data_IF_521581183436
#
_entry.id   IF_521581183436
#
_cell.length_a   1.000
_cell.length_b   1.000
_cell.length_c   1.000
_cell.angle_alpha   90.00
_cell.angle_beta   90.00
_cell.angle_gamma   90.00
#
_symmetry.space_group_name_H-M   'P 1'
#
loop_
_entity.id
_entity.type
_entity.pdbx_description
1 polymer ?
#
# COMPACT_ATOMS: atom_id res chain seq x y z
N UNK A 1 -62.88 7.58 26.93
CA UNK A 1 -63.71 8.53 26.48
C UNK A 1 -62.88 9.75 25.95
N UNK A 2 -62.18 10.37 24.76
CA UNK A 2 -63.35 10.41 23.78
C UNK A 2 -62.97 10.07 22.42
N UNK A 3 -62.87 10.06 21.15
CA UNK A 3 -62.78 10.10 20.33
C UNK A 3 -63.42 10.89 19.07
N UNK A 4 -62.55 12.04 18.91
CA UNK A 4 -63.05 13.34 17.48
C UNK A 4 -62.18 12.84 16.15
N UNK A 5 -62.70 11.65 14.97
CA UNK A 5 -62.04 11.73 14.00
C UNK A 5 -62.88 13.12 12.88
N UNK A 6 -62.31 13.13 11.84
CA UNK A 6 -62.91 14.19 10.92
C UNK A 6 -62.54 13.22 9.60
N UNK A 7 -63.74 13.65 8.49
CA UNK A 7 -63.00 12.82 7.14
C UNK A 7 -63.60 13.20 6.34
N UNK A 8 -63.44 12.27 4.82
CA UNK A 8 -62.83 12.45 3.36
C UNK A 8 -64.24 13.14 2.59
N UNK A 9 -63.27 14.19 1.80
CA UNK A 9 -63.92 13.94 0.21
C UNK A 9 -63.01 14.88 -0.23
N UNK A 10 -61.86 14.40 -1.44
CA UNK A 10 -62.87 13.95 -2.73
C UNK A 10 -62.87 15.17 -3.59
N UNK A 11 -62.51 15.64 -4.29
CA UNK A 11 -62.92 16.09 -5.64
C UNK A 11 -61.98 15.66 -7.34
N UNK A 12 -62.39 15.39 -8.17
CA UNK A 12 -62.17 14.63 -9.25
C UNK A 12 -62.41 15.66 -10.85
N UNK A 13 -61.71 15.76 -11.46
CA UNK A 13 -61.13 15.87 -12.69
C UNK A 13 -59.89 15.76 -13.41
N UNK A 14 -59.67 15.17 -13.86
CA UNK A 14 -60.07 15.44 -15.57
C UNK A 14 -60.09 16.81 -16.24
N UNK A 15 -59.10 16.62 -17.45
CA UNK A 15 -58.09 15.52 -17.95
C UNK A 15 -58.11 16.00 -19.49
N UNK A 16 -57.35 16.11 -20.05
CA UNK A 16 -56.48 16.19 -21.29
C UNK A 16 -54.93 15.73 -21.58
N UNK A 17 -54.44 14.44 -22.69
CA UNK A 17 -53.30 14.19 -22.51
C UNK A 17 -52.56 15.59 -23.86
N UNK A 18 -51.29 15.36 -23.19
CA UNK A 18 -50.31 16.19 -24.21
C UNK A 18 -49.00 15.14 -24.51
N UNK A 19 -49.22 14.53 -25.50
CA UNK A 19 -47.56 13.19 -24.95
C UNK A 19 -46.38 14.40 -25.65
N UNK A 20 -45.74 14.57 -24.72
CA UNK A 20 -44.58 15.03 -24.97
C UNK A 20 -43.52 13.86 -25.14
N UNK A 21 -42.80 13.50 -25.89
CA UNK A 21 -42.02 12.18 -25.74
C UNK A 21 -40.91 12.46 -24.94
N UNK A 22 -40.73 12.63 -23.71
CA UNK A 22 -39.57 12.01 -22.83
C UNK A 22 -39.10 10.48 -23.13
N UNK A 23 -37.89 10.20 -23.92
CA UNK A 23 -36.94 9.64 -23.80
C UNK A 23 -36.21 8.73 -22.64
N UNK A 24 -37.12 8.45 -21.63
CA UNK A 24 -36.88 7.78 -20.05
C UNK A 24 -35.57 7.19 -20.89
N UNK A 25 -34.23 7.45 -20.50
CA UNK A 25 -33.31 6.87 -20.27
C UNK A 25 -33.33 6.00 -19.08
N UNK A 26 -34.02 4.67 -19.06
CA UNK A 26 -33.88 3.47 -17.84
C UNK A 26 -32.04 3.40 -17.90
N UNK A 27 -31.56 4.23 -17.05
CA UNK A 27 -30.78 3.89 -16.30
C UNK A 27 -30.84 2.68 -15.44
N UNK A 28 -30.47 1.16 -16.32
CA UNK A 28 -30.74 0.28 -15.31
C UNK A 28 -29.99 0.50 -13.88
N UNK A 29 -30.91 0.00 -12.85
CA UNK A 29 -30.89 0.01 -11.20
C UNK A 29 -29.68 -0.57 -11.89
N UNK A 30 -28.56 -0.73 -11.01
CA UNK A 30 -27.38 -1.73 -11.16
C UNK A 30 -27.93 -2.33 -9.21
N UNK A 31 -28.75 -3.21 -9.40
CA UNK A 31 -29.00 -4.05 -8.42
C UNK A 31 -28.05 -4.32 -7.64
N UNK A 32 -27.57 -3.92 -6.42
CA UNK A 32 -26.36 -4.01 -5.38
C UNK A 32 -26.47 -5.93 -5.39
N UNK A 33 -25.67 -6.69 -6.44
CA UNK A 33 -25.43 -7.96 -6.17
C UNK A 33 -24.84 -8.63 -5.09
N UNK A 34 -26.08 -9.06 -4.64
CA UNK A 34 -25.92 -9.88 -3.52
C UNK A 34 -24.80 -11.14 -3.89
N UNK A 35 -23.34 -10.42 -2.88
CA UNK A 35 -22.33 -12.00 -3.13
C UNK A 35 -22.74 -13.20 -3.20
N UNK A 36 -22.59 -14.61 -4.04
CA UNK A 36 -23.02 -15.41 -3.90
C UNK A 36 -22.89 -16.51 -3.27
N UNK A 37 -21.60 -16.15 -2.26
CA UNK A 37 -21.50 -16.57 -0.98
C UNK A 37 -21.11 -15.88 0.38
N UNK A 38 -21.07 -15.46 1.23
CA UNK A 38 -20.56 -14.99 2.62
C UNK A 38 -19.16 -14.65 2.45
N UNK A 39 -18.81 -13.67 2.90
CA UNK A 39 -17.54 -13.25 3.23
C UNK A 39 -16.45 -14.17 3.97
N UNK A 40 -15.20 -14.42 3.56
CA UNK A 40 -14.08 -15.04 3.99
C UNK A 40 -14.13 -14.32 5.99
N UNK A 41 -13.89 -14.44 6.35
CA UNK A 41 -13.64 -14.18 7.98
C UNK A 41 -12.55 -14.57 8.74
N UNK A 42 -11.91 -13.87 9.33
CA UNK A 42 -10.16 -13.95 10.34
C UNK A 42 -11.03 -14.93 11.39
N UNK A 43 -9.54 -16.20 11.85
CA UNK A 43 -10.30 -16.66 12.56
C UNK A 43 -9.77 -16.18 14.02
N UNK A 44 -9.75 -16.86 15.14
CA UNK A 44 -9.57 -16.74 16.31
C UNK A 44 -7.97 -17.18 16.16
N UNK A 45 -7.41 -15.81 17.14
CA UNK A 45 -5.98 -15.71 17.07
C UNK A 45 -5.39 -17.14 18.70
N UNK A 46 -4.76 -16.44 19.39
CA UNK A 46 -4.06 -17.53 20.49
C UNK A 46 -2.52 -18.64 20.10
N UNK A 47 -2.28 -18.29 18.99
CA UNK A 47 -1.13 -18.98 18.52
C UNK A 47 0.41 -18.44 18.95
N UNK A 48 1.58 -19.00 19.12
CA UNK A 48 2.61 -18.42 19.08
C UNK A 48 3.35 -18.77 17.68
N UNK A 49 3.82 -17.78 17.07
CA UNK A 49 4.19 -17.71 15.63
C UNK A 49 5.91 -17.44 15.84
N UNK A 50 6.54 -17.73 14.65
CA UNK A 50 8.34 -17.43 14.52
C UNK A 50 8.41 -16.38 13.21
N UNK A 51 9.08 -15.38 13.15
CA UNK A 51 9.60 -14.94 11.36
C UNK A 51 11.39 -14.70 11.70
N UNK A 52 11.81 -14.98 10.57
CA UNK A 52 13.27 -13.86 10.56
C UNK A 52 13.03 -12.27 9.84
N UNK A 53 13.56 -11.12 10.34
CA UNK A 53 13.45 -10.53 9.23
C UNK A 53 14.68 -9.74 9.69
N UNK A 54 15.20 -9.34 8.36
CA UNK A 54 16.49 -8.68 8.03
C UNK A 54 16.14 -7.03 7.91
N UNK A 55 17.10 -6.37 8.43
CA UNK A 55 17.34 -4.80 7.78
C UNK A 55 18.13 -4.38 6.98
N UNK A 56 17.95 -4.49 5.67
CA UNK A 56 19.63 -4.34 4.56
C UNK A 56 19.57 -2.98 3.98
N UNK A 57 20.41 -2.61 3.45
CA UNK A 57 21.18 -1.52 2.82
C UNK A 57 20.82 -1.48 1.84
N UNK A 58 20.26 -0.95 0.61
CA UNK A 58 19.91 -1.59 -0.82
C UNK A 58 20.78 -0.29 -1.65
N UNK A 59 20.70 -1.29 -2.52
CA UNK A 59 21.68 -0.74 -3.76
C UNK A 59 21.81 0.90 -3.86
N UNK A 60 20.63 1.61 -3.93
CA UNK A 60 20.37 2.88 -4.34
C UNK A 60 20.64 3.71 -3.16
N UNK A 61 21.26 3.00 -1.93
CA UNK A 61 21.35 4.37 -1.04
C UNK A 61 20.19 3.88 0.41
N UNK A 62 19.40 3.72 -0.08
CA UNK A 62 17.92 3.36 1.09
C UNK A 62 18.17 2.21 1.61
N UNK A 63 17.29 1.98 2.81
CA UNK A 63 17.73 0.40 3.57
C UNK A 63 15.82 0.76 4.03
N UNK A 64 15.49 -0.76 3.93
CA UNK A 64 14.87 -1.81 3.81
C UNK A 64 14.54 -2.84 4.79
N UNK A 65 13.81 -3.70 4.93
CA UNK A 65 13.31 -4.64 5.48
C UNK A 65 12.77 -5.84 4.85
N UNK A 66 13.07 -7.16 5.28
CA UNK A 66 12.69 -8.36 4.49
C UNK A 66 13.02 -9.35 4.92
N UNK A 67 11.67 -10.43 4.88
CA UNK A 67 11.98 -12.12 5.61
C UNK A 67 12.67 -12.93 4.87
N UNK A 68 14.00 -12.63 4.22
CA UNK A 68 14.45 -13.18 3.56
C UNK A 68 15.96 -12.10 2.70
N UNK A 69 17.23 -12.80 2.99
CA UNK A 69 18.71 -11.77 2.81
C UNK A 69 18.78 -11.62 1.22
N UNK A 70 18.51 -10.18 1.00
CA UNK A 70 19.06 -9.63 -0.37
C UNK A 70 17.59 -9.50 -1.13
N UNK A 71 16.33 -9.63 -0.74
CA UNK A 71 14.99 -9.50 -0.45
C UNK A 71 14.23 -8.35 0.10
N UNK A 72 15.09 -7.54 1.03
CA UNK A 72 13.92 -6.21 1.66
C UNK A 72 13.91 -5.08 0.20
N UNK A 73 12.30 -4.78 0.98
CA UNK A 73 11.76 -4.15 0.08
C UNK A 73 11.50 -2.67 1.05
N UNK A 74 10.29 -1.15 -0.25
CA UNK A 74 10.22 -0.76 0.57
C UNK A 74 8.91 -0.07 -0.25
N UNK A 75 7.62 -0.36 0.99
CA UNK A 75 7.73 -0.77 2.29
C UNK A 75 8.11 -2.10 2.71
N UNK A 76 8.40 -2.21 3.54
CA UNK A 76 8.78 -3.67 4.87
C UNK A 76 7.52 -4.95 3.85
N UNK A 77 7.70 -5.90 4.44
CA UNK A 77 6.46 -7.21 4.01
C UNK A 77 5.42 -7.04 5.26
N UNK A 78 4.19 -7.44 4.71
CA UNK A 78 3.33 -7.22 5.49
C UNK A 78 3.43 -8.03 6.90
N UNK A 79 3.42 -7.38 7.69
CA UNK A 79 2.88 -8.90 9.36
C UNK A 79 1.51 -9.01 9.30
N UNK A 80 1.03 -9.97 9.04
CA UNK A 80 -0.60 -10.12 9.39
C UNK A 80 -0.80 -11.18 10.69
N UNK A 81 -1.65 -10.43 11.58
CA UNK A 81 -1.27 -12.25 13.13
C UNK A 81 -3.10 -11.40 13.60
N UNK A 82 -3.41 -12.57 13.98
CA UNK A 82 -4.51 -12.38 14.88
C UNK A 82 -5.04 -12.19 16.39
N UNK A 83 -5.83 -11.41 16.71
CA UNK A 83 -5.66 -11.35 18.22
C UNK A 83 -5.78 -12.32 19.18
N UNK A 84 -4.61 -11.86 20.08
CA UNK A 84 -4.36 -13.24 21.08
C UNK A 84 -3.40 -14.17 20.36
N UNK A 85 -2.64 -13.76 18.97
CA UNK A 85 -1.32 -14.33 18.67
C UNK A 85 -0.41 -13.85 19.46
N UNK A 86 1.14 -14.16 19.62
CA UNK A 86 2.51 -13.76 20.20
C UNK A 86 3.17 -14.58 18.65
N UNK A 87 4.09 -12.93 18.23
CA UNK A 87 5.07 -13.40 17.41
C UNK A 87 6.46 -12.46 17.97
N UNK A 88 7.14 -14.06 17.81
CA UNK A 88 8.85 -13.72 18.19
C UNK A 88 9.33 -13.42 16.63
N UNK A 89 10.09 -12.02 16.51
CA UNK A 89 10.62 -12.16 15.21
C UNK A 89 12.45 -11.96 15.52
N UNK A 90 12.76 -12.49 14.79
CA UNK A 90 14.01 -13.11 15.12
C UNK A 90 14.82 -12.15 13.96
N UNK A 91 15.05 -10.87 14.64
CA UNK A 91 15.79 -9.53 13.82
C UNK A 91 17.29 -9.36 13.63
N UNK A 92 18.26 -9.37 12.26
CA UNK A 92 19.48 -9.61 12.02
C UNK A 92 19.40 -8.04 11.26
N UNK A 93 20.50 -6.93 12.23
CA UNK A 93 21.18 -6.06 11.14
C UNK A 93 22.25 -6.18 10.44
N UNK A 94 21.49 -6.60 8.94
CA UNK A 94 23.11 -6.69 8.09
C UNK A 94 23.34 -5.70 7.67
N UNK A 95 23.32 -4.36 8.32
CA UNK A 95 23.50 -3.09 7.45
C UNK A 95 24.85 -2.47 8.43
N UNK A 96 26.00 -1.45 8.17
CA UNK A 96 26.97 -0.82 8.67
C UNK A 96 26.55 -0.19 9.82
N UNK A 97 25.52 0.08 10.10
CA UNK A 97 25.35 0.99 11.03
C UNK A 97 24.15 0.45 11.75
N UNK A 98 23.93 0.58 13.38
CA UNK A 98 23.13 0.41 14.57
C UNK A 98 21.59 1.18 13.95
N UNK A 99 20.47 -0.20 13.94
CA UNK A 99 19.50 -0.10 13.73
C UNK A 99 18.62 -1.07 14.63
N UNK A 100 17.25 -1.06 14.08
CA UNK A 100 16.14 -1.33 15.66
C UNK A 100 14.64 -2.09 14.89
N UNK A 101 13.73 -2.17 15.75
CA UNK A 101 12.91 -2.49 15.16
C UNK A 101 11.72 -2.10 16.04
N UNK A 102 10.67 -1.13 16.29
CA UNK A 102 9.51 -0.40 16.65
C UNK A 102 8.50 -0.64 16.21
N UNK A 103 7.35 -0.87 16.87
CA UNK A 103 5.82 -1.27 16.27
C UNK A 103 5.09 -0.93 16.99
N UNK A 104 4.02 0.11 16.19
CA UNK A 104 2.57 0.82 16.70
C UNK A 104 1.09 -0.54 17.23
N UNK A 105 0.38 -0.52 18.25
CA UNK A 105 -0.82 -1.05 18.35
C UNK A 105 -0.83 -2.14 19.11
N UNK A 106 0.47 -3.18 18.87
CA UNK A 106 0.64 -4.32 19.33
C UNK A 106 1.04 -3.98 20.92
N UNK A 107 1.08 -5.36 22.03
CA UNK A 107 1.38 -5.21 22.99
C UNK A 107 3.15 -5.78 23.00
N UNK A 108 3.95 -5.12 23.45
CA UNK A 108 5.61 -5.27 23.31
C UNK A 108 5.53 -5.14 24.85
N UNK A 109 7.23 -5.45 25.29
CA UNK A 109 8.00 -5.35 26.28
C UNK A 109 8.77 -4.47 26.63
N UNK A 110 9.38 -3.86 27.10
CA UNK A 110 10.48 -2.41 27.19
C UNK A 110 11.72 -3.16 26.21
N UNK A 111 11.77 -4.37 26.62
CA UNK A 111 12.97 -5.34 25.87
C UNK A 111 13.00 -5.15 24.69
N UNK A 112 11.85 -5.40 23.95
CA UNK A 112 11.47 -5.34 22.17
C UNK A 112 10.64 -3.93 21.60
N UNK A 113 11.35 -3.00 22.69
CA UNK A 113 10.46 -1.53 22.23
C UNK A 113 11.84 -1.15 21.15
N UNK A 114 12.58 -1.57 20.37
CA UNK A 114 14.06 -0.35 19.59
C UNK A 114 14.37 0.82 20.17
N UNK A 115 14.50 0.80 20.59
CA UNK A 115 15.16 2.43 21.58
C UNK A 115 16.52 2.13 21.77
N UNK A 116 17.20 3.04 21.76
CA UNK A 116 18.81 3.36 22.49
C UNK A 116 18.14 3.16 24.04
N UNK A 117 17.12 4.28 24.64
CA UNK A 117 16.85 4.51 26.20
C UNK A 117 16.74 2.89 26.66
N UNK A 118 16.14 2.35 25.90
CA UNK A 118 15.68 0.88 26.40
C UNK A 118 16.59 0.10 26.06
N UNK A 119 18.02 0.46 25.81
CA UNK A 119 18.94 -0.58 24.93
C UNK A 119 18.50 -1.86 24.04
N UNK A 120 17.46 -1.60 23.51
CA UNK A 120 16.45 -2.23 22.78
C UNK A 120 16.81 -2.37 20.89
N UNK A 121 18.04 -2.04 20.65
CA UNK A 121 18.31 -1.64 19.66
C UNK A 121 19.47 -3.29 18.89
N UNK A 122 19.88 -2.61 17.70
CA UNK A 122 20.60 -3.77 17.03
C UNK A 122 21.78 -3.76 16.39
N UNK A 123 23.12 -3.87 16.94
CA UNK A 123 24.49 -3.31 16.43
C UNK A 123 24.92 -3.81 15.18
N UNK A 124 25.40 -3.31 14.22
CA UNK A 124 25.88 -3.55 12.65
C UNK A 124 26.47 -5.65 13.24
N UNK A 125 25.74 -6.31 12.36
CA UNK A 125 26.19 -7.84 11.80
C UNK A 125 25.27 -8.68 13.13
N UNK A 126 24.42 -8.32 14.33
CA UNK A 126 24.27 -8.87 15.71
C UNK A 126 22.88 -9.26 14.81
N UNK A 127 22.07 -9.91 16.10
CA UNK A 127 20.95 -10.43 16.02
C UNK A 127 19.87 -10.14 17.49
N UNK A 128 19.29 -10.05 17.14
CA UNK A 128 17.60 -10.06 19.01
C UNK A 128 16.44 -10.59 18.03
N UNK A 129 16.32 -11.11 19.04
CA UNK A 129 14.52 -11.33 19.55
C UNK A 129 13.80 -10.39 19.75
N UNK A 130 13.10 -10.03 18.91
CA UNK A 130 11.58 -8.61 18.97
C UNK A 130 10.47 -9.51 19.95
N UNK A 131 9.55 -9.39 20.91
CA UNK A 131 8.06 -10.12 21.02
C UNK A 131 6.72 -9.04 21.19
N UNK A 132 6.51 -9.58 19.86
CA UNK A 132 5.42 -8.50 19.91
C UNK A 132 3.71 -10.08 20.56
N UNK A 133 3.14 -9.03 21.42
CA UNK A 133 1.99 -10.08 21.55
C UNK A 133 1.01 -9.47 21.29
N UNK A 134 -0.55 -9.92 21.26
CA UNK A 134 -2.17 -9.10 20.98
C UNK A 134 -2.68 -9.37 21.90
N UNK A 135 -3.65 -9.12 22.06
CA UNK A 135 -5.46 -9.06 22.65
C UNK A 135 -6.12 -8.79 22.50
N UNK A 136 -7.39 -10.30 22.67
CA UNK A 136 -8.60 -9.82 22.30
C UNK A 136 -9.03 -8.96 23.43
N UNK A 137 -10.00 -7.88 23.10
CA UNK A 137 -10.83 -7.02 23.64
C UNK A 137 -11.90 -8.43 25.06
N UNK A 138 -11.91 -7.00 25.82
CA UNK A 138 -12.64 -8.08 27.21
C UNK A 138 -13.25 -6.92 28.18
N UNK A 139 -13.86 -7.49 28.97
CA UNK A 139 -14.03 -6.80 30.53
C UNK A 139 -13.55 -6.33 31.43
N UNK A 140 -12.71 -5.67 32.11
CA UNK A 140 -11.60 -5.48 33.23
C UNK A 140 -12.51 -5.87 34.66
N UNK A 141 -12.02 -6.20 35.15
CA UNK A 141 -12.34 -6.45 36.75
C UNK A 141 -12.60 -4.94 37.54
N UNK A 142 -12.42 -4.11 36.85
CA UNK A 142 -13.08 -2.91 37.51
C UNK A 142 -14.42 -2.58 37.29
N UNK A 143 -14.97 -3.48 35.91
CA UNK A 143 -15.80 -3.03 34.92
C UNK A 143 -15.98 -2.04 34.00
N UNK A 144 -14.80 -1.83 33.18
CA UNK A 144 -14.76 -1.12 32.04
C UNK A 144 -13.93 -1.87 30.95
N UNK A 145 -14.25 -1.59 29.84
CA UNK A 145 -14.23 -2.25 28.31
C UNK A 145 -12.40 -2.28 28.38
N UNK A 146 -11.64 -3.15 27.78
CA UNK A 146 -10.33 -2.79 27.28
C UNK A 146 -10.63 -3.01 25.45
N UNK A 147 -10.09 -2.29 25.13
CA UNK A 147 -10.09 -2.29 23.61
C UNK A 147 -9.03 -3.58 23.23
N UNK A 148 -8.79 -4.45 22.43
CA UNK A 148 -7.99 -5.48 21.97
C UNK A 148 -7.18 -4.70 20.69
N UNK A 149 -6.03 -5.56 20.66
CA UNK A 149 -4.90 -5.03 19.67
C UNK A 149 -5.56 -5.12 18.17
N UNK A 150 -6.38 -5.52 17.82
CA UNK A 150 -7.20 -5.13 16.32
C UNK A 150 -7.49 -4.20 15.94
N UNK A 151 -6.49 -3.78 14.69
CA UNK A 151 -5.99 -2.71 13.34
C UNK A 151 -5.12 -2.59 12.59
N UNK A 152 -5.22 -1.37 11.69
CA UNK A 152 -4.10 -0.94 11.49
C UNK A 152 -2.99 -0.72 11.60
N UNK A 153 -1.69 -0.75 11.81
CA UNK A 153 -0.97 -0.36 12.68
C UNK A 153 0.16 -0.67 11.61
N UNK A 154 1.55 0.21 11.82
CA UNK A 154 3.04 -0.14 11.28
C UNK A 154 4.10 -0.49 12.43
N UNK A 155 5.27 -0.83 11.49
CA UNK A 155 6.72 -1.04 12.17
C UNK A 155 7.61 -0.43 11.74
N UNK A 156 8.96 0.40 12.69
CA UNK A 156 9.87 1.17 11.70
C UNK A 156 11.33 0.81 12.59
N UNK A 157 12.27 1.98 11.34
CA UNK A 157 13.03 1.97 12.39
C UNK A 157 13.24 3.26 13.72
N UNK A 158 13.99 3.03 14.40
CA UNK A 158 13.70 3.91 15.64
C UNK A 158 14.96 5.28 16.01
N UNK A 159 16.02 4.90 15.22
CA UNK A 159 17.59 4.45 15.97
C UNK A 159 18.70 5.06 14.68
N UNK A 160 18.01 5.23 13.60
CA UNK A 160 19.17 5.05 12.47
C UNK A 160 19.10 7.08 11.82
N UNK A 161 20.31 7.73 11.78
CA UNK A 161 20.31 8.60 11.82
C UNK A 161 19.78 9.53 12.88
N UNK A 162 19.11 9.14 13.81
CA UNK A 162 18.59 10.10 15.48
C UNK A 162 17.84 8.67 15.90
N UNK A 163 17.52 9.44 16.92
CA UNK A 163 17.59 8.47 18.08
C UNK A 163 15.80 8.36 18.33
N UNK A 164 15.23 8.88 17.08
CA UNK A 164 13.57 8.53 16.60
C UNK A 164 13.33 7.71 15.30
N UNK A 165 14.82 7.32 14.75
CA UNK A 165 14.63 6.95 13.04
C UNK A 165 14.48 7.71 12.28
N UNK A 166 14.55 8.87 12.12
CA UNK A 166 14.09 10.00 10.90
C UNK A 166 14.92 9.50 9.94
N UNK A 167 16.17 9.07 10.02
CA UNK A 167 17.56 8.64 8.75
C UNK A 167 16.95 7.11 8.71
N UNK A 168 15.91 6.31 9.42
CA UNK A 168 16.19 4.66 9.02
C UNK A 168 14.56 5.04 8.12
N UNK A 169 13.19 5.88 8.79
CA UNK A 169 12.04 5.90 8.24
C UNK A 169 12.12 6.53 6.84
N UNK A 170 13.00 7.79 6.89
CA UNK A 170 13.01 8.20 5.50
C UNK A 170 13.94 7.73 4.26
N UNK A 171 14.60 6.71 4.44
CA UNK A 171 15.44 5.88 3.70
C UNK A 171 14.47 4.63 3.44
N UNK A 172 13.48 4.04 3.95
CA UNK A 172 12.56 3.41 3.74
C UNK A 172 12.32 2.28 5.14
N UNK A 173 13.07 2.56 5.51
CA UNK A 173 12.93 1.18 7.12
C UNK A 173 11.36 1.06 7.97
N UNK A 174 10.60 1.07 7.44
CA UNK A 174 8.95 1.17 7.80
C UNK A 174 7.89 -0.17 6.95
N UNK A 175 7.07 -1.00 7.39
CA UNK A 175 6.13 -1.54 6.89
C UNK A 175 5.31 -1.97 7.60
N UNK A 176 3.59 -2.19 7.21
CA UNK A 176 2.84 -2.58 7.63
C UNK A 176 2.51 -3.53 8.92
N UNK A 177 1.85 -3.56 9.41
CA UNK A 177 1.12 -4.70 10.54
C UNK A 177 -0.67 -4.30 10.74
N UNK A 178 -1.03 -5.55 10.44
CA UNK A 178 -2.79 -6.21 10.35
C UNK A 178 -2.53 -7.09 11.82
N UNK A 179 -3.36 -6.34 12.83
CA UNK A 179 -4.41 -7.46 13.94
C UNK A 179 -5.99 -7.55 13.46
N UNK A 180 -5.92 -8.63 13.20
CA UNK A 180 -7.07 -9.17 12.63
C UNK A 180 -8.12 -9.36 13.86
N UNK A 181 -8.97 -8.97 14.18
CA UNK A 181 -10.31 -9.62 14.73
C UNK A 181 -10.76 -10.76 14.69
N UNK A 182 -10.81 -11.67 15.26
CA UNK A 182 -12.15 -13.14 14.72
C UNK A 182 -13.36 -12.51 14.65
N UNK A 183 -13.57 -12.71 12.97
CA UNK A 183 -14.88 -12.59 12.21
C UNK A 183 -14.44 -11.34 11.30
N UNK A 184 -13.17 -10.52 10.97
CA UNK A 184 -13.17 -9.54 10.18
C UNK A 184 -13.35 -10.21 8.97
N UNK A 185 -13.70 -9.05 8.37
CA UNK A 185 -14.22 -9.64 6.61
C UNK A 185 -12.28 -9.53 6.60
N UNK A 186 -11.82 -11.03 5.48
CA UNK A 186 -10.14 -10.50 4.69
C UNK A 186 -10.83 -10.46 3.38
N UNK A 187 -10.41 -9.67 3.01
CA UNK A 187 -9.76 -9.00 1.48
C UNK A 187 -9.03 -10.25 0.32
N UNK A 188 -9.46 -10.20 -0.89
CA UNK A 188 -8.68 -10.58 -1.98
C UNK A 188 -7.19 -10.76 -2.11
N UNK A 189 -7.43 -9.24 -2.27
CA UNK A 189 -6.15 -8.39 -1.84
C UNK A 189 -5.81 -7.38 -0.86
N UNK A 190 -4.72 -7.70 -0.60
CA UNK A 190 -4.22 -6.21 0.04
C UNK A 190 -3.11 -5.50 -0.03
N UNK A 191 -3.21 -3.84 -0.37
CA UNK A 191 -1.99 -3.50 -0.83
C UNK A 191 -1.52 -1.90 0.04
N UNK A 192 -0.69 -1.59 0.36
CA UNK A 192 -0.27 -0.65 1.04
C UNK A 192 0.57 0.93 0.17
N UNK A 193 0.45 1.64 1.15
CA UNK A 193 0.55 3.23 0.54
C UNK A 193 0.60 3.95 1.48
N UNK A 194 2.21 4.08 1.39
CA UNK A 194 3.11 5.25 2.32
C UNK A 194 3.30 6.60 1.79
N UNK A 195 2.32 7.26 2.43
CA UNK A 195 3.05 9.19 2.02
C UNK A 195 4.22 9.38 3.02
N UNK A 196 5.42 8.78 2.69
CA UNK A 196 6.82 9.14 3.29
C UNK A 196 7.68 10.93 3.32
N UNK A 197 7.90 11.63 3.34
CA UNK A 197 8.00 13.07 3.12
C UNK A 197 7.02 13.24 1.67
N UNK A 198 7.48 13.74 0.69
CA UNK A 198 6.96 13.72 -0.35
C UNK A 198 6.44 12.83 -1.24
N UNK A 199 6.94 11.71 -0.95
CA UNK A 199 7.41 10.20 -2.19
C UNK A 199 5.88 9.46 -1.55
N UNK A 200 5.70 8.58 -2.58
CA UNK A 200 4.57 7.02 -2.04
C UNK A 200 5.83 6.30 -2.52
N UNK A 201 5.60 5.68 -1.07
CA UNK A 201 6.62 3.78 -0.79
C UNK A 201 7.93 4.40 -1.68
N UNK A 202 8.57 5.62 -1.16
CA UNK A 202 9.96 6.31 -1.17
C UNK A 202 10.22 5.91 -2.96
N UNK A 203 9.36 5.94 -4.07
CA UNK A 203 9.36 6.48 -5.02
C UNK A 203 9.49 7.51 -5.59
N UNK A 204 9.85 8.09 -6.50
CA UNK A 204 9.64 9.35 -7.05
C UNK A 204 8.97 9.51 -7.90
N UNK A 205 8.25 10.74 -8.22
CA UNK A 205 7.18 11.48 -8.51
C UNK A 205 6.43 10.36 -9.76
N UNK A 206 7.58 9.98 -10.79
CA UNK A 206 7.63 9.53 -12.23
C UNK A 206 7.54 8.16 -12.27
N UNK A 207 7.49 7.21 -11.10
CA UNK A 207 7.25 5.62 -10.55
C UNK A 207 6.60 5.65 -9.40
N UNK A 208 5.61 6.48 -8.51
CA UNK A 208 4.71 6.03 -8.27
C UNK A 208 3.72 4.93 -8.02
N UNK A 209 3.86 3.82 -7.10
CA UNK A 209 3.05 2.62 -7.62
C UNK A 209 1.98 2.99 -8.07
N UNK A 210 1.51 2.37 -9.38
CA UNK A 210 0.21 2.04 -9.32
C UNK A 210 -0.09 0.39 -9.32
N UNK A 211 -1.96 0.10 -8.73
CA UNK A 211 -1.93 -1.04 -8.46
C UNK A 211 -3.50 -1.61 -9.28
N UNK A 212 -3.00 -3.03 -9.90
CA UNK A 212 -3.73 -3.60 -10.22
C UNK A 212 -4.86 -4.25 -9.50
N UNK A 213 -6.06 -4.15 -10.44
CA UNK A 213 -7.27 -5.25 -9.33
C UNK A 213 -8.53 -5.35 -10.55
N UNK A 214 -9.46 -6.48 -10.02
CA UNK A 214 -10.69 -6.60 -11.15
C UNK A 214 -11.93 -5.86 -10.79
N UNK A 215 -12.45 -5.83 -11.35
CA UNK A 215 -14.73 -5.14 -10.69
C UNK A 215 -14.98 -6.02 -10.27
N UNK A 216 -15.16 -6.17 -8.67
CA UNK A 216 -16.00 -7.23 -7.80
C UNK A 216 -14.35 -7.30 -6.75
N UNK A 217 -13.35 -7.45 -6.92
CA UNK A 217 -12.62 -7.92 -5.93
C UNK A 217 -13.02 -6.97 -4.43
N UNK A 218 -12.45 -8.10 -3.83
CA UNK A 218 -12.28 -7.25 -2.25
C UNK A 218 -10.91 -7.12 -2.11
N UNK A 219 -10.30 -5.46 -2.56
CA UNK A 219 -9.17 -4.72 -2.40
C UNK A 219 -9.30 -4.27 -1.04
N UNK A 220 -8.51 -4.41 -0.24
CA UNK A 220 -8.01 -3.87 1.65
C UNK A 220 -6.37 -3.00 0.69
N UNK A 221 -6.43 -1.63 1.49
CA UNK A 221 -5.80 -0.66 1.76
C UNK A 221 -4.81 -0.37 2.52
N UNK A 222 -3.90 -0.40 3.08
CA UNK A 222 -3.02 -0.24 4.20
C UNK A 222 -2.78 1.59 4.15
N UNK A 223 -2.78 2.44 4.76
CA UNK A 223 -2.61 3.67 4.46
C UNK A 223 -1.48 4.33 5.55
N UNK A 224 -0.11 4.24 6.14
CA UNK A 224 0.46 5.00 6.32
C UNK A 224 1.19 6.46 6.31
N UNK A 225 1.54 7.02 7.01
CA UNK A 225 2.16 8.44 6.99
C UNK A 225 3.68 8.99 7.64
N UNK A 226 4.28 9.39 7.15
CA UNK A 226 6.01 9.16 7.91
C UNK A 226 6.89 10.33 7.16
N UNK A 227 7.66 10.98 8.13
CA UNK A 227 8.49 12.38 7.69
C UNK A 227 7.70 13.42 8.32
N UNK A 228 7.94 14.73 7.41
CA UNK A 228 7.87 15.84 8.26
C UNK A 228 6.34 16.77 8.24
N UNK A 229 5.77 16.11 7.21
CA UNK A 229 4.73 17.02 6.68
C UNK A 229 3.64 16.02 6.94
N UNK A 230 2.38 16.70 6.97
CA UNK A 230 1.14 16.48 6.57
C UNK A 230 0.35 16.58 5.45
N UNK A 231 -0.71 15.27 5.42
CA UNK A 231 -1.05 14.99 3.85
C UNK A 231 -2.56 14.53 4.26
N UNK A 232 -3.30 14.53 2.79
CA UNK A 232 -4.55 14.13 2.85
C UNK A 232 -4.57 13.38 1.85
N UNK A 233 -5.10 11.83 2.23
CA UNK A 233 -5.29 11.29 1.19
C UNK A 233 -6.21 11.21 0.48
N UNK A 234 -6.80 10.85 -0.70
CA UNK A 234 -7.91 10.49 -1.36
C UNK A 234 -7.92 9.33 -2.47
N UNK A 235 -8.48 8.71 -2.66
CA UNK A 235 -9.00 8.05 -3.72
C UNK A 235 -10.60 8.18 -4.64
N UNK A 236 -10.36 8.22 -5.85
CA UNK A 236 -10.68 8.42 -6.60
C UNK A 236 -12.51 6.95 -6.63
N UNK A 237 -13.64 7.49 -7.78
CA UNK A 237 -14.53 6.65 -7.57
C UNK A 237 -14.92 5.80 -6.07
N UNK A 238 -14.10 5.61 -5.19
CA UNK A 238 -14.41 4.44 -3.75
C UNK A 238 -14.22 5.45 -2.97
N UNK A 239 -14.83 4.83 -1.60
CA UNK A 239 -15.00 5.50 -0.36
C UNK A 239 -15.29 4.60 0.79
N UNK A 240 -14.89 4.85 2.06
CA UNK A 240 -14.74 3.99 3.26
C UNK A 240 -15.81 4.90 4.80
N UNK A 241 -15.74 4.13 5.37
CA UNK A 241 -16.07 4.34 6.36
C UNK A 241 -14.87 5.01 7.68
N UNK A 242 -15.21 5.91 8.39
CA UNK A 242 -13.89 6.47 8.94
C UNK A 242 -13.69 5.62 10.30
N UNK A 243 -13.73 4.34 10.37
CA UNK A 243 -13.40 3.59 11.54
C UNK A 243 -12.06 2.49 11.62
N UNK A 244 -12.55 1.83 12.72
CA UNK A 244 -11.21 0.74 12.87
C UNK A 244 -11.25 -0.35 11.54
N UNK A 245 -12.44 -0.44 10.60
CA UNK A 245 -12.29 -1.54 9.79
C UNK A 245 -11.88 -1.01 7.99
N UNK A 246 -12.22 0.41 8.04
CA UNK A 246 -12.94 0.97 6.64
C UNK A 246 -14.58 0.78 6.28
N UNK A 247 -15.20 -0.19 7.13
CA UNK A 247 -16.53 -0.64 7.13
C UNK A 247 -17.67 -0.08 8.31
N UNK A 248 -18.41 0.06 7.91
CA UNK A 248 -20.14 0.36 8.56
C UNK A 248 -20.08 -1.20 9.35
N UNK A 249 -20.54 -1.44 10.40
CA UNK A 249 -21.33 -2.52 11.10
C UNK A 249 -22.29 -2.90 11.13
N UNK A 250 -23.43 -1.71 10.55
CA UNK A 250 -24.75 -1.83 10.17
C UNK A 250 -25.31 -0.72 9.81
N UNK A 251 -26.33 -0.53 9.96
CA UNK A 251 -27.26 0.62 9.62
C UNK A 251 -27.44 1.99 10.79
N UNK A 252 -27.12 1.25 11.90
CA UNK A 252 -27.09 1.67 12.90
C UNK A 252 -25.82 2.14 13.32
N UNK A 253 -25.00 2.45 12.44
CA UNK A 253 -23.02 2.88 12.63
C UNK A 253 -23.15 4.27 12.30
N UNK A 254 -22.93 5.21 13.43
CA UNK A 254 -23.07 6.51 13.17
C UNK A 254 -21.70 7.22 12.09
N UNK A 255 -20.52 6.00 11.82
CA UNK A 255 -19.55 6.60 11.03
C UNK A 255 -19.51 7.38 10.21
N UNK A 256 -18.59 8.42 9.79
CA UNK A 256 -18.73 9.25 8.38
C UNK A 256 -17.91 8.44 7.50
N UNK A 257 -19.00 8.33 6.28
CA UNK A 257 -18.42 7.64 5.29
C UNK A 257 -17.27 9.06 3.99
N UNK A 258 -16.73 8.18 4.01
CA UNK A 258 -15.45 9.49 3.33
C UNK A 258 -14.77 8.86 2.10
N UNK A 259 -14.14 9.94 0.91
CA UNK A 259 -13.08 9.84 -0.02
C UNK A 259 -12.01 9.85 0.55
N UNK A 260 -12.23 10.74 1.58
CA UNK A 260 -10.68 11.98 1.82
C UNK A 260 -10.59 11.40 3.61
N UNK A 261 -9.08 11.80 3.58
CA UNK A 261 -8.44 11.65 5.08
C UNK A 261 -7.31 12.59 5.50
N UNK A 262 -7.55 13.37 6.28
CA UNK A 262 -6.50 14.13 6.63
C UNK A 262 -5.59 12.80 7.87
N UNK A 263 -3.63 13.22 7.41
CA UNK A 263 -3.28 11.99 8.01
C UNK A 263 -1.66 13.16 8.51
N UNK A 264 -1.41 12.61 9.34
CA UNK A 264 0.12 13.37 9.69
C UNK A 264 1.44 11.75 9.82
N UNK A 265 2.44 12.28 10.50
CA UNK A 265 3.96 11.70 10.43
C UNK A 265 3.51 10.63 12.01
N UNK A 266 3.35 9.03 11.32
CA UNK A 266 2.74 7.84 12.27
C UNK A 266 1.89 7.88 12.16
N UNK A 267 0.82 8.61 11.74
CA UNK A 267 -0.57 7.59 11.19
C UNK A 267 -0.25 6.56 10.95
N UNK A 268 -1.42 5.74 10.90
CA UNK A 268 -2.05 4.59 10.48
C UNK A 268 -3.36 4.43 9.77
N UNK A 269 -4.07 4.05 9.01
CA UNK A 269 -5.55 3.20 9.03
C UNK A 269 -5.49 2.29 7.67
N UNK A 270 -6.76 2.10 7.97
CA UNK A 270 -6.75 1.11 6.86
C UNK A 270 -8.06 0.89 6.43
N UNK A 271 -8.73 0.16 5.19
CA UNK A 271 -10.16 -0.17 4.54
C UNK A 271 -10.20 -1.08 3.42
N UNK A 272 -11.75 -1.46 3.64
CA UNK A 272 -11.55 -2.19 2.40
C UNK A 272 -12.68 -1.54 1.84
N UNK A 273 -12.86 -1.73 0.00
CA UNK A 273 -13.61 -1.59 -0.89
C UNK A 273 -13.85 -2.82 -1.96
N UNK A 274 -14.94 -2.80 -2.52
CA UNK A 274 -15.08 -3.30 -3.48
C UNK A 274 -15.23 -2.62 -4.95
N UNK A 275 -13.91 -3.39 -5.51
CA UNK A 275 -13.20 -2.66 -6.77
C UNK A 275 -14.18 -2.24 -7.96
N UNK A 276 -14.06 -0.74 -8.08
CA UNK A 276 -15.58 -1.03 -9.52
C UNK A 276 -17.03 -0.36 -8.65
N UNK A 277 -17.08 -0.44 -7.77
CA UNK A 277 -18.33 -0.97 -7.09
C UNK A 277 -19.49 0.36 -7.56
N UNK A 278 -20.80 0.31 -7.78
CA UNK A 278 -20.83 1.11 -8.23
C UNK A 278 -20.53 2.34 -9.50
N UNK A 279 -19.16 2.30 -10.12
CA UNK A 279 -18.59 2.99 -11.06
C UNK A 279 -17.68 2.37 -12.11
N UNK A 280 -17.64 0.90 -11.91
CA UNK A 280 -16.68 -0.07 -12.98
C UNK A 280 -15.60 0.17 -13.06
N UNK A 281 -14.78 -0.31 -14.37
CA UNK A 281 -13.59 -0.35 -14.97
C UNK A 281 -12.86 0.70 -14.75
N UNK A 282 -12.23 0.99 -14.58
CA UNK A 282 -11.17 2.24 -15.17
C UNK A 282 -9.70 2.73 -14.14
N UNK A 283 -9.31 3.31 -14.27
CA UNK A 283 -7.61 3.93 -14.25
C UNK A 283 -8.05 4.99 -12.90
N UNK A 284 -8.07 4.68 -11.75
CA UNK A 284 -9.14 5.63 -11.15
C UNK A 284 -7.86 6.29 -9.89
N UNK A 285 -7.42 7.34 -10.20
CA UNK A 285 -6.88 8.24 -9.68
C UNK A 285 -6.82 8.14 -7.86
N UNK A 286 -5.26 7.55 -7.31
CA UNK A 286 -5.12 8.11 -6.10
C UNK A 286 -3.85 8.81 -5.87
N UNK A 287 -4.32 9.63 -4.72
CA UNK A 287 -3.20 11.03 -4.52
C UNK A 287 -3.50 11.36 -3.01
N UNK A 288 -2.12 12.38 -2.71
CA UNK A 288 -2.40 13.55 -1.87
C UNK A 288 -2.99 15.09 -2.04
N UNK A 289 -4.28 15.32 -1.66
CA UNK A 289 -5.15 16.26 -2.16
C UNK A 289 -4.41 17.46 -1.28
N UNK A 290 -3.24 17.39 -0.62
CA UNK A 290 -3.00 18.76 -0.82
C UNK A 290 -2.20 19.11 -1.89
N UNK A 291 -2.79 20.32 -2.68
CA UNK A 291 -2.66 20.84 -4.39
C UNK A 291 -1.24 20.92 -4.44
N UNK A 292 -0.51 21.10 -4.15
CA UNK A 292 0.73 21.32 -4.02
C UNK A 292 1.91 19.89 -4.11
N UNK A 293 0.95 18.77 -3.36
CA UNK A 293 1.47 17.58 -3.34
C UNK A 293 1.59 17.06 -4.71
N UNK A 294 -0.04 17.04 -4.47
CA UNK A 294 -0.61 16.53 -5.92
C UNK A 294 0.48 16.80 -7.57
N UNK A 295 0.64 17.79 -7.48
CA UNK A 295 1.30 18.62 -8.75
C UNK A 295 2.79 18.22 -8.59
N UNK A 296 3.55 17.88 -8.10
CA UNK A 296 4.91 17.58 -7.42
C UNK A 296 4.90 15.96 -7.60
N UNK A 297 3.49 15.37 -7.87
CA UNK A 297 3.77 13.91 -8.32
C UNK A 297 3.51 13.12 -6.89
N UNK A 298 2.74 13.53 -6.02
CA UNK A 298 2.38 12.43 -4.81
C UNK A 298 0.79 12.24 -5.22
N UNK A 299 1.01 10.99 -6.88
CA UNK A 299 -0.33 10.24 -7.11
C UNK A 299 -0.08 8.69 -7.55
N UNK A 300 -1.10 8.42 -7.61
CA UNK A 300 -0.48 6.66 -8.70
C UNK A 300 -1.82 6.87 -9.13
N UNK A 301 -2.21 4.99 -9.39
CA UNK A 301 -3.33 4.33 -10.20
C UNK A 301 -3.80 3.62 -9.41
N UNK A 302 -4.98 3.37 -8.92
CA UNK A 302 -5.54 1.90 -9.25
C UNK A 302 -6.77 1.69 -10.08
N UNK A 303 -5.94 0.80 -10.75
CA UNK A 303 -5.91 0.33 -12.02
C UNK A 303 -7.00 -0.90 -12.02
N UNK A 304 -8.03 -0.56 -11.81
CA UNK A 304 -9.70 -1.60 -11.98
C UNK A 304 -9.92 -1.92 -13.06
N UNK A 305 -9.86 -3.12 -13.91
CA UNK A 305 -9.49 -3.97 -14.91
C UNK A 305 -11.10 -4.61 -14.82
N UNK A 306 -11.55 -4.50 -16.20
CA UNK A 306 -13.27 -5.70 -16.20
C UNK A 306 -12.63 -7.15 -16.46
N UNK A 307 -13.56 -8.06 -16.17
CA UNK A 307 -13.20 -9.60 -16.57
C UNK A 307 -12.23 -9.76 -17.81
N UNK A 308 -12.15 -9.07 -18.79
CA UNK A 308 -11.75 -9.73 -20.27
C UNK A 308 -9.44 -8.48 -19.74
N UNK A 309 -9.73 -8.59 -18.86
CA UNK A 309 -8.36 -7.63 -18.22
C UNK A 309 -8.21 -6.00 -18.74
N UNK A 310 -9.11 -5.36 -19.35
CA UNK A 310 -9.19 -4.49 -20.31
C UNK A 310 -9.23 -3.50 -18.99
N UNK A 311 -8.70 -2.23 -18.91
CA UNK A 311 -8.56 -0.82 -18.14
C UNK A 311 -9.50 0.13 -18.98
N UNK A 312 -10.61 0.70 -18.79
CA UNK A 312 -10.89 1.28 -19.70
C UNK A 312 -10.01 2.68 -19.84
N UNK A 313 -9.71 3.53 -21.22
CA UNK A 313 -8.74 4.92 -21.04
C UNK A 313 -7.41 4.47 -20.48
N UNK A 314 -7.09 3.34 -20.31
CA UNK A 314 -5.61 2.90 -19.78
C UNK A 314 -5.32 1.40 -20.29
N UNK A 315 -5.68 1.38 -21.81
CA UNK A 315 -5.27 0.09 -22.69
C UNK A 315 -3.96 0.53 -22.93
N UNK A 316 -2.75 -1.00 -22.25
CA UNK A 316 -1.47 -0.68 -22.93
C UNK A 316 -0.76 -0.30 -24.19
N UNK A 317 -0.55 0.77 -24.04
CA UNK A 317 -0.01 1.57 -25.42
C UNK A 317 0.63 0.77 -26.35
N UNK A 318 -0.21 -0.16 -26.79
CA UNK A 318 1.00 -1.29 -27.57
C UNK A 318 1.74 -0.42 -28.72
N UNK A 319 3.08 -1.17 -29.00
CA UNK A 319 4.20 -0.38 -29.84
C UNK A 319 3.60 -1.05 -31.36
N UNK A 320 2.87 -0.85 -31.70
CA UNK A 320 2.63 -1.02 -32.47
C UNK A 320 2.97 -0.12 -33.59
N UNK A 321 4.04 -0.50 -34.32
CA UNK A 321 5.31 0.20 -34.96
C UNK A 321 4.53 0.92 -36.30
N UNK A 322 4.37 2.06 -36.69
CA UNK A 322 4.28 2.50 -38.25
C UNK A 322 4.69 1.45 -39.13
N UNK A 323 4.04 1.02 -39.64
CA UNK A 323 4.63 0.16 -40.84
C UNK A 323 4.61 1.29 -42.37
N UNK A 324 5.19 1.97 -42.33
CA UNK A 324 5.60 3.04 -42.82
C UNK A 324 5.16 2.16 -44.56
N UNK A 325 4.02 2.65 -45.46
CA UNK A 325 3.79 2.24 -46.59
C UNK A 325 4.76 3.01 -47.50
N UNK A 326 5.98 2.38 -47.85
CA UNK A 326 6.68 2.27 -49.00
C UNK A 326 6.32 1.93 -50.14
N UNK A 327 5.47 2.23 -51.10
CA UNK A 327 4.81 1.81 -52.48
C UNK A 327 6.51 1.57 -53.22
N UNK A 328 5.92 0.70 -53.96
CA UNK A 328 7.30 -0.56 -55.24
C UNK A 328 7.83 0.85 -56.39
N UNK A 329 9.02 0.74 -56.14
CA UNK A 329 10.11 1.46 -57.37
C UNK A 329 10.74 0.56 -57.80
N UNK A 330 10.92 -0.32 -58.90
CA UNK A 330 11.89 -0.72 -59.35
C UNK A 330 13.43 -0.53 -58.87
N UNK A 331 13.83 -2.36 -58.57
CA UNK A 331 15.10 -2.68 -58.85
C UNK A 331 15.43 -2.49 -60.53
N UNK A 332 16.61 -2.04 -61.26
CA UNK A 332 17.65 -3.37 -61.33
C UNK A 332 19.09 -3.12 -61.38
N UNK A 333 19.71 -4.24 -61.40
CA UNK A 333 21.12 -4.52 -61.65
C UNK A 333 22.48 -4.01 -61.42
N UNK A 334 23.47 -4.86 -60.11
CA UNK A 334 24.33 -5.62 -60.52
C UNK A 334 25.51 -4.62 -60.09
N UNK A 335 26.40 -5.30 -59.15
CA UNK A 335 27.62 -5.81 -59.48
C UNK A 335 28.76 -6.42 -57.91
N UNK A 336 29.28 -7.08 -57.86
CA UNK A 336 30.51 -7.92 -57.33
C UNK A 336 31.67 -8.18 -58.47
N UNK A 337 32.89 -8.68 -57.30
CA UNK A 337 33.53 -8.60 -56.61
C UNK A 337 34.79 -7.51 -56.00
N UNK A 338 35.59 -7.71 -55.16
CA UNK A 338 36.85 -8.95 -54.71
C UNK A 338 37.09 -8.06 -53.64
N UNK A 339 36.90 -8.36 -52.54
CA UNK A 339 38.11 -9.89 -51.88
C UNK A 339 39.30 -9.41 -51.46
N UNK A 340 40.26 -10.03 -50.22
CA UNK A 340 41.58 -10.15 -49.78
C UNK A 340 41.58 -8.94 -48.72
N UNK A 341 42.00 -8.59 -47.40
CA UNK A 341 42.86 -9.71 -46.55
C UNK A 341 43.87 -9.85 -46.43
N UNK A 342 44.88 -8.98 -45.31
CA UNK A 342 45.42 -10.32 -44.51
C UNK A 342 46.48 -9.00 -43.20
N UNK A 343 46.58 -9.82 -42.28
CA UNK A 343 47.54 -9.32 -40.95
C UNK A 343 47.42 -8.08 -40.43
N UNK A 344 47.91 -8.43 -39.01
CA UNK A 344 48.12 -9.36 -38.01
C UNK A 344 49.49 -8.66 -37.18
N UNK A 345 49.29 -8.98 -35.77
CA UNK A 345 49.80 -9.07 -34.62
C UNK A 345 50.68 -7.85 -34.02
N UNK A 346 49.91 -7.39 -32.54
CA UNK A 346 50.47 -7.32 -31.47
C UNK A 346 51.79 -8.22 -31.21
N UNK A 347 53.12 -8.23 -30.88
CA UNK A 347 52.55 -7.82 -28.99
C UNK A 347 54.06 -7.38 -28.18
N UNK A 348 54.51 -6.53 -26.89
CA UNK A 348 55.44 -6.79 -26.11
C UNK A 348 55.72 -5.44 -25.57
N UNK A 349 56.26 -5.22 -24.72
CA UNK A 349 56.42 -5.58 -23.15
C UNK A 349 57.19 -5.12 -22.46
N UNK A 350 56.42 -5.08 -20.75
CA UNK A 350 57.21 -5.04 -19.88
C UNK A 350 58.60 -4.16 -19.46
N UNK A 351 58.06 -3.44 -18.06
CA UNK A 351 58.94 -3.18 -16.74
C UNK A 351 58.26 -1.64 -15.86
N UNK A 352 58.34 -2.23 -14.75
CA UNK A 352 58.80 -2.96 -13.06
C UNK A 352 59.97 -1.84 -12.67
N UNK A 353 59.87 -1.82 -11.53
CA UNK A 353 60.76 -1.88 -10.68
C UNK A 353 59.83 -0.89 -8.97
N UNK A 354 60.25 -1.14 -8.00
CA UNK A 354 60.34 -1.00 -6.29
C UNK A 354 60.21 0.67 -5.72
N UNK A 355 58.99 0.27 -4.57
CA UNK A 355 59.38 1.11 -3.25
C UNK A 355 60.47 1.36 -2.64
N UNK A 356 60.46 2.66 -2.24
CA UNK A 356 60.66 2.82 -0.63
C UNK A 356 60.01 3.29 0.18
N UNK A 357 60.28 3.76 1.80
CA UNK A 357 59.74 4.72 2.28
C UNK A 357 60.55 5.41 2.94
N UNK A 358 59.70 6.82 3.08
CA UNK A 358 60.75 7.60 4.60
C UNK A 358 59.54 8.41 5.67
N UNK A 359 60.18 8.81 6.88
CA UNK A 359 59.62 8.93 7.92
C UNK A 359 59.63 10.53 8.19
N UNK A 360 58.39 11.13 9.46
CA UNK A 360 58.64 11.85 10.45
C UNK A 360 59.52 13.55 10.07
N UNK A 361 58.63 14.39 9.50
CA UNK A 361 59.22 15.96 10.50
C UNK A 361 57.65 16.54 10.65
#
# INVERSE_FOLDING_TARGET
MDRRSFNRRILMGGGVAAATGVTSLSLGAIEATSAENPPRTAPAGGVVRHLKMYAEKLPDGQMGYGFEKGKASIPGPLIEINEGDTLHIEFENTMDVAASLHAHGVDYDIASDGTRMNKSIVEPGETRTYTWRTHAPGRRKDGTWQAGSAGYWHYHDHVVGTDHGTGGIRKGLYGPVIVRRKGDILPDKTITIVFNDMLINNKPADKSPDFETTVGDRLEVVMITHGEYYHTFHVHGHRWADNRTGLLTGPDDPTRVIDTKIVGPADSFGFQVIAGEHVGAGAWMYHCHVQSHSDMGMAGMLLVAKADGTVPGHEAHSMSSHGAKTSDAKSPDAKSPDAKASGGRSPDAKASDKAASHDSH
#
